data_IF_583988700728
#
_entry.id   IF_583988700728
#
_cell.length_a   1.000
_cell.length_b   1.000
_cell.length_c   1.000
_cell.angle_alpha   90.00
_cell.angle_beta   90.00
_cell.angle_gamma   90.00
#
_symmetry.space_group_name_H-M   'P 1'
#
loop_
_entity.id
_entity.type
_entity.pdbx_description
1 polymer ?
#
# COMPACT_ATOMS: atom_id res chain seq x y z
N UNK A 1 35.17 32.08 17.73
CA UNK A 1 35.12 32.02 16.45
C UNK A 1 33.74 30.98 16.62
N UNK A 2 33.13 31.83 15.48
CA UNK A 2 31.73 31.17 15.32
C UNK A 2 31.63 29.92 14.53
N UNK A 3 30.99 29.21 14.60
CA UNK A 3 30.22 27.85 14.45
C UNK A 3 29.22 28.21 13.66
N UNK A 4 29.00 28.27 12.45
CA UNK A 4 28.14 29.25 11.48
C UNK A 4 27.08 28.36 11.83
N UNK A 5 25.98 28.58 11.78
CA UNK A 5 24.42 28.25 11.82
C UNK A 5 23.69 27.50 10.49
N UNK A 6 24.22 26.29 10.71
CA UNK A 6 23.06 25.47 9.44
C UNK A 6 22.39 25.97 9.86
N UNK A 7 21.26 26.26 8.99
CA UNK A 7 19.82 26.42 8.71
C UNK A 7 19.46 25.15 9.49
N UNK A 8 18.87 25.27 10.22
CA UNK A 8 17.73 23.93 10.15
C UNK A 8 16.44 23.71 9.82
N UNK A 9 16.69 23.19 8.62
CA UNK A 9 15.39 22.58 8.16
C UNK A 9 14.57 22.09 8.98
N UNK A 10 13.16 22.62 9.23
CA UNK A 10 12.38 22.25 10.17
C UNK A 10 12.33 20.77 10.02
N UNK A 11 11.20 19.62 10.72
CA UNK A 11 11.21 18.57 10.66
C UNK A 11 10.26 18.08 9.56
N UNK A 12 11.88 17.81 8.16
CA UNK A 12 10.68 17.58 6.99
C UNK A 12 9.56 16.39 7.20
N UNK A 13 8.45 16.80 7.31
CA UNK A 13 7.03 15.80 7.61
C UNK A 13 7.15 14.50 5.94
N UNK A 14 8.19 13.89 6.51
CA UNK A 14 8.15 12.83 5.36
C UNK A 14 7.63 11.93 4.87
N UNK A 15 6.22 11.84 5.32
CA UNK A 15 4.99 11.29 4.91
C UNK A 15 4.17 12.27 3.74
N UNK A 16 4.75 13.87 3.88
CA UNK A 16 4.08 14.42 2.72
C UNK A 16 4.53 14.26 1.51
N UNK A 17 3.63 14.60 0.53
CA UNK A 17 4.05 14.67 -1.07
C UNK A 17 5.02 15.60 -0.82
N UNK A 18 6.50 15.16 -1.94
CA UNK A 18 7.38 16.38 -2.48
C UNK A 18 6.63 17.21 -3.13
N UNK A 19 6.99 18.77 -3.28
CA UNK A 19 6.22 20.18 -3.79
C UNK A 19 6.06 19.24 -5.46
N UNK A 20 7.06 18.74 -5.84
CA UNK A 20 6.96 18.20 -7.46
C UNK A 20 6.01 17.10 -7.70
N UNK A 21 5.72 16.53 -6.44
CA UNK A 21 4.33 15.56 -6.63
C UNK A 21 2.93 16.32 -6.84
N UNK A 22 3.02 16.61 -5.64
CA UNK A 22 1.75 17.74 -5.39
C UNK A 22 1.52 18.23 -6.51
N UNK A 23 2.63 19.18 -7.18
CA UNK A 23 2.01 19.95 -8.69
C UNK A 23 1.76 19.01 -9.45
N UNK A 24 1.87 17.82 -9.88
CA UNK A 24 1.37 16.60 -11.00
C UNK A 24 0.07 16.15 -10.74
N UNK A 25 -0.37 16.56 -9.32
CA UNK A 25 -1.76 15.78 -8.87
C UNK A 25 -2.39 16.90 -8.89
N UNK A 26 -1.98 18.19 -8.98
CA UNK A 26 -3.26 19.84 -8.84
C UNK A 26 -4.23 19.97 -10.12
N UNK A 27 -3.85 18.96 -11.15
CA UNK A 27 -4.59 19.04 -12.66
C UNK A 27 -5.78 18.45 -12.26
N UNK A 28 -5.87 17.20 -11.40
CA UNK A 28 -6.58 16.40 -11.38
C UNK A 28 -7.29 16.57 -10.01
N UNK A 29 -6.53 17.28 -8.91
CA UNK A 29 -7.12 16.62 -7.38
C UNK A 29 -7.09 18.21 -6.61
N UNK A 30 -8.46 18.56 -5.85
CA UNK A 30 -8.15 19.90 -5.16
C UNK A 30 -6.81 19.09 -3.83
N UNK A 31 -6.93 20.62 -3.41
CA UNK A 31 -5.50 20.35 -1.95
C UNK A 31 -6.22 20.23 -1.18
N UNK A 32 -7.53 19.81 -1.11
CA UNK A 32 -8.17 18.72 0.52
C UNK A 32 -7.97 17.76 0.15
N UNK A 33 -7.89 17.03 -1.35
CA UNK A 33 -8.25 15.51 -1.63
C UNK A 33 -6.83 15.61 -1.85
N UNK A 34 -5.66 15.89 -2.19
CA UNK A 34 -4.15 16.25 -1.86
C UNK A 34 -4.29 15.40 -0.80
N UNK A 35 -3.94 16.68 0.49
CA UNK A 35 -4.05 16.49 1.75
C UNK A 35 -5.04 14.82 2.81
N UNK A 36 -5.97 14.65 1.66
CA UNK A 36 -6.35 13.19 2.48
C UNK A 36 -5.95 11.81 1.46
N UNK A 37 -5.00 12.11 0.44
CA UNK A 37 -4.45 11.45 -0.28
C UNK A 37 -3.22 11.14 0.83
N UNK A 38 -2.44 12.16 1.14
CA UNK A 38 -1.27 12.08 2.11
C UNK A 38 -1.48 11.09 3.21
N UNK A 39 -2.71 11.47 3.69
CA UNK A 39 -2.76 11.13 4.82
C UNK A 39 -3.31 9.54 5.07
N UNK A 40 -3.92 9.16 3.76
CA UNK A 40 -4.59 7.59 3.11
C UNK A 40 -3.40 6.89 3.00
N UNK A 41 -2.79 7.01 2.11
CA UNK A 41 -1.32 6.56 1.57
C UNK A 41 -0.06 6.52 2.64
N UNK A 42 -0.20 7.03 3.53
CA UNK A 42 0.82 7.05 4.48
C UNK A 42 0.43 5.84 5.50
N UNK A 43 -0.81 5.60 5.58
CA UNK A 43 -1.43 4.56 6.04
C UNK A 43 -1.59 3.35 5.37
N UNK A 44 -1.00 1.86 6.16
CA UNK A 44 -1.57 0.42 5.55
C UNK A 44 -3.16 0.48 4.91
N UNK A 45 -3.14 -0.37 4.30
CA UNK A 45 -4.91 -0.75 3.70
C UNK A 45 -5.57 -1.46 5.30
N UNK A 46 -7.03 -0.86 5.45
CA UNK A 46 -7.61 -1.83 6.75
C UNK A 46 -7.58 -3.28 6.58
N UNK A 47 -7.49 -3.28 5.33
CA UNK A 47 -7.88 -4.88 5.07
C UNK A 47 -6.86 -5.29 4.42
N UNK A 48 -6.32 -6.84 4.47
CA UNK A 48 -5.83 -7.88 3.51
C UNK A 48 -6.89 -8.53 2.99
N UNK A 49 -6.24 -8.93 1.43
CA UNK A 49 -7.52 -9.37 0.40
C UNK A 49 -6.34 -10.46 0.17
N UNK A 50 -6.97 -11.54 -0.14
CA UNK A 50 -6.18 -12.52 -0.12
C UNK A 50 -7.09 -13.54 -1.31
N UNK A 51 -7.12 -13.47 -2.32
CA UNK A 51 -7.42 -14.39 -3.64
C UNK A 51 -7.32 -15.78 -3.69
N UNK A 52 -8.29 -16.73 -3.46
CA UNK A 52 -8.53 -18.21 -3.03
C UNK A 52 -7.81 -18.84 -4.54
N UNK A 53 -7.23 -19.68 -4.63
CA UNK A 53 -6.62 -20.90 -5.40
C UNK A 53 -7.98 -21.53 -5.71
N UNK A 54 -8.80 -21.35 -6.26
CA UNK A 54 -10.09 -22.15 -6.75
C UNK A 54 -9.84 -23.26 -7.50
N UNK A 55 -8.50 -23.42 -8.11
CA UNK A 55 -7.86 -24.80 -8.52
C UNK A 55 -7.85 -25.69 -7.85
N UNK A 56 -7.37 -25.53 -6.34
CA UNK A 56 -6.89 -26.52 -4.94
C UNK A 56 -7.74 -26.35 -3.51
N UNK A 57 -8.66 -25.38 -3.94
CA UNK A 57 -9.66 -25.01 -2.19
C UNK A 57 -10.44 -24.02 -3.10
N UNK A 58 -12.01 -24.87 -2.39
CA UNK A 58 -13.00 -23.69 -2.34
C UNK A 58 -12.58 -22.69 -1.71
N UNK A 59 -13.78 -21.19 -1.70
CA UNK A 59 -13.64 -20.50 -1.02
C UNK A 59 -13.91 -20.62 0.81
N UNK A 60 -14.42 -21.30 0.78
CA UNK A 60 -15.52 -21.80 2.41
C UNK A 60 -14.31 -22.68 3.05
N UNK A 61 -13.58 -23.56 2.23
CA UNK A 61 -12.22 -24.19 2.74
C UNK A 61 -11.33 -23.62 3.41
N UNK A 62 -10.68 -22.72 2.27
CA UNK A 62 -9.55 -21.32 2.54
C UNK A 62 -10.55 -20.71 4.37
N UNK A 63 -11.79 -20.50 4.09
CA UNK A 63 -12.02 -19.26 5.02
C UNK A 63 -12.47 -20.17 6.30
N UNK A 64 -12.34 -21.58 6.23
CA UNK A 64 -12.53 -22.27 7.31
C UNK A 64 -10.76 -22.64 8.34
N UNK A 65 -10.45 -23.38 7.04
CA UNK A 65 -8.77 -23.10 7.47
C UNK A 65 -8.19 -21.56 8.22
N UNK A 66 -8.41 -20.60 7.92
CA UNK A 66 -8.14 -19.04 8.41
C UNK A 66 -8.75 -18.90 9.36
N UNK A 67 -9.99 -18.98 9.43
CA UNK A 67 -10.47 -19.18 10.98
C UNK A 67 -10.00 -19.92 11.96
N UNK A 68 -9.88 -20.94 11.67
CA UNK A 68 -9.27 -22.36 12.70
C UNK A 68 -7.63 -21.98 13.26
N UNK A 69 -7.12 -20.68 12.28
CA UNK A 69 -5.29 -20.84 12.46
C UNK A 69 -5.11 -20.39 13.48
N UNK A 70 -4.50 -20.26 14.65
CA UNK A 70 -4.17 -19.82 15.83
C UNK A 70 -3.89 -18.25 16.00
N UNK A 71 -2.93 -17.90 14.89
CA UNK A 71 -2.00 -16.47 14.76
C UNK A 71 -3.22 -15.76 14.16
N UNK A 72 -4.56 -16.20 14.11
CA UNK A 72 -5.62 -15.60 13.44
C UNK A 72 -6.52 -15.30 13.99
N UNK A 73 -6.66 -16.03 15.35
CA UNK A 73 -7.98 -15.82 16.41
C UNK A 73 -7.23 -14.16 17.06
N UNK A 74 -9.09 -13.19 16.42
CA UNK A 74 -9.08 -11.98 16.76
C UNK A 74 -9.08 -11.25 15.48
N UNK A 75 -8.66 -11.63 13.91
CA UNK A 75 -8.73 -10.86 13.09
C UNK A 75 -10.68 -11.04 12.71
N UNK A 76 -11.16 -10.37 11.99
CA UNK A 76 -12.59 -10.77 11.42
C UNK A 76 -12.08 -10.93 10.20
N UNK A 77 -12.35 -12.66 9.63
CA UNK A 77 -12.11 -12.82 8.39
C UNK A 77 -13.58 -13.46 7.55
N UNK A 78 -13.66 -12.15 6.11
CA UNK A 78 -15.20 -12.46 5.89
C UNK A 78 -14.64 -12.83 4.47
N UNK A 79 -15.65 -13.47 3.50
CA UNK A 79 -16.01 -13.58 2.36
C UNK A 79 -16.31 -11.94 1.71
N UNK A 80 -15.58 -11.87 0.50
CA UNK A 80 -15.83 -10.31 -0.13
C UNK A 80 -17.54 -10.49 -0.75
N UNK A 81 -18.08 -9.63 -0.41
CA UNK A 81 -18.84 -9.54 -0.76
C UNK A 81 -19.56 -9.74 -2.32
N UNK A 82 -18.29 -9.03 -3.17
CA UNK A 82 -18.51 -9.07 -4.82
C UNK A 82 -17.49 -10.13 -5.79
N UNK A 83 -16.83 -10.95 -4.96
CA UNK A 83 -15.81 -11.54 -5.95
C UNK A 83 -15.63 -12.59 -4.98
N UNK A 84 -16.09 -13.83 -5.63
CA UNK A 84 -16.39 -15.64 -5.32
C UNK A 84 -15.31 -15.67 -5.05
N UNK A 85 -14.05 -15.35 -5.37
CA UNK A 85 -12.57 -15.87 -4.63
C UNK A 85 -11.63 -14.57 -4.16
N UNK A 86 -12.36 -14.07 -3.56
CA UNK A 86 -12.02 -13.35 -1.95
C UNK A 86 -12.21 -13.13 -1.16
N UNK A 87 -11.25 -13.55 -0.19
CA UNK A 87 -11.48 -12.92 1.48
C UNK A 87 -10.87 -11.98 1.99
N UNK A 88 -11.49 -11.40 2.63
CA UNK A 88 -10.90 -10.14 3.37
C UNK A 88 -10.63 -10.59 4.69
N UNK A 89 -9.38 -10.18 5.54
CA UNK A 89 -8.57 -10.15 6.67
C UNK A 89 -8.60 -9.18 7.14
N UNK A 90 -9.33 -8.15 8.01
CA UNK A 90 -9.51 -7.39 8.31
C UNK A 90 -8.35 -6.37 9.52
N UNK A 91 -7.85 -5.45 9.43
CA UNK A 91 -6.79 -5.01 10.35
C UNK A 91 -7.56 -5.05 11.66
N UNK A 92 -6.40 -5.75 12.82
CA UNK A 92 -7.20 -5.35 14.18
C UNK A 92 -7.23 -3.46 14.29
N UNK A 93 -8.03 -3.24 15.31
CA UNK A 93 -8.00 -2.22 16.12
C UNK A 93 -6.78 -1.68 16.84
N UNK A 94 -6.02 -0.91 16.67
CA UNK A 94 -4.97 -0.50 17.24
C UNK A 94 -5.05 -0.58 18.87
N UNK A 95 -4.65 -0.83 19.66
CA UNK A 95 -4.56 -0.13 21.58
C UNK A 95 -3.86 1.05 20.93
N UNK A 96 -4.31 2.30 21.83
CA UNK A 96 -4.24 3.22 21.83
C UNK A 96 -2.37 3.64 21.46
N UNK A 97 -2.19 4.92 20.63
CA UNK A 97 -0.56 5.06 20.85
C UNK A 97 0.23 5.03 21.68
N UNK A 98 0.35 4.07 22.70
CA UNK A 98 0.72 3.74 23.88
C UNK A 98 3.25 3.75 23.22
N UNK A 99 3.70 4.39 23.70
CA UNK A 99 4.86 4.39 23.90
C UNK A 99 5.13 3.07 24.04
N UNK A 100 6.73 3.20 23.17
CA UNK A 100 7.12 1.72 23.11
C UNK A 100 6.88 0.38 24.30
N UNK A 101 7.41 1.50 25.46
CA UNK A 101 7.22 0.76 26.84
C UNK A 101 5.89 0.27 27.01
N UNK A 102 4.80 1.00 26.93
CA UNK A 102 3.64 0.43 27.31
C UNK A 102 2.52 -0.36 26.23
N UNK A 103 3.37 -0.34 24.47
CA UNK A 103 3.20 -1.99 24.63
C UNK A 103 3.20 -3.10 24.61
N UNK A 104 4.65 -2.68 25.21
CA UNK A 104 5.33 -4.00 25.87
C UNK A 104 4.51 -4.39 27.21
N UNK A 105 3.80 -3.90 27.86
CA UNK A 105 2.86 -4.05 29.18
C UNK A 105 1.75 -4.24 29.01
N UNK A 106 1.58 -3.55 27.79
CA UNK A 106 -0.13 -3.96 27.46
C UNK A 106 -0.53 -5.52 26.75
N UNK A 107 0.73 -5.71 26.34
CA UNK A 107 0.82 -7.57 25.62
C UNK A 107 0.62 -8.76 26.60
N UNK A 108 0.61 -8.32 27.89
CA UNK A 108 0.98 -9.57 28.85
C UNK A 108 2.11 -10.43 28.24
N UNK A 109 3.03 -9.83 27.91
CA UNK A 109 4.43 -10.13 27.68
C UNK A 109 5.28 -9.77 28.83
N UNK A 110 5.06 -11.56 29.65
CA UNK A 110 6.42 -11.04 31.02
C UNK A 110 8.27 -10.70 29.74
N UNK A 111 7.82 -9.38 30.24
CA UNK A 111 9.29 -8.06 29.85
C UNK A 111 10.08 -9.68 29.60
N UNK A 112 10.71 -9.99 28.92
CA UNK A 112 12.23 -10.96 28.94
C UNK A 112 13.36 -9.86 30.08
N UNK A 113 14.00 -10.69 31.14
CA UNK A 113 14.47 -10.23 32.47
C UNK A 113 15.25 -9.01 31.84
N UNK A 114 16.26 -9.21 30.36
CA UNK A 114 16.55 -8.00 30.22
C UNK A 114 16.28 -6.77 29.88
N UNK A 115 14.76 -6.75 29.55
CA UNK A 115 14.50 -5.82 28.77
C UNK A 115 13.83 -4.54 30.06
N UNK A 116 13.53 -5.29 31.36
CA UNK A 116 13.48 -4.78 32.55
C UNK A 116 14.62 -4.46 33.07
N UNK A 117 15.87 -4.94 33.54
CA UNK A 117 17.27 -4.83 33.48
C UNK A 117 17.38 -3.69 32.93
N UNK A 118 17.20 -3.52 31.74
CA UNK A 118 17.61 -2.01 31.30
C UNK A 118 17.07 -0.99 31.17
N UNK A 119 15.72 -1.24 31.58
CA UNK A 119 14.83 -0.28 32.07
C UNK A 119 15.24 0.65 33.44
N UNK A 120 15.45 -0.65 34.29
CA UNK A 120 15.98 -0.52 35.64
C UNK A 120 17.35 0.04 35.47
N UNK A 121 18.11 0.13 34.22
CA UNK A 121 19.35 0.81 34.39
C UNK A 121 19.26 2.02 34.17
N UNK A 122 18.14 2.49 33.51
CA UNK A 122 17.77 3.38 32.27
C UNK A 122 18.49 3.77 31.13
N UNK A 123 18.91 2.04 30.69
CA UNK A 123 19.21 2.56 29.23
C UNK A 123 17.98 2.02 28.15
N UNK A 124 18.04 3.06 26.96
CA UNK A 124 16.91 2.86 26.16
C UNK A 124 16.94 1.37 25.82
N UNK A 125 16.17 1.13 25.30
CA UNK A 125 15.41 -0.20 24.05
C UNK A 125 16.71 -0.60 23.54
N UNK A 126 16.82 -1.66 22.68
CA UNK A 126 17.56 -1.67 21.65
C UNK A 126 16.61 -1.35 20.96
N UNK A 127 17.81 -0.65 19.82
CA UNK A 127 17.10 -0.31 18.06
C UNK A 127 17.52 -1.43 16.95
N UNK A 128 16.73 -1.29 16.49
CA UNK A 128 16.81 -1.69 15.09
C UNK A 128 16.53 -0.91 13.29
N UNK A 129 17.36 -0.60 12.85
CA UNK A 129 16.75 0.03 11.31
C UNK A 129 16.74 -0.89 10.18
N UNK A 130 15.99 -0.24 9.31
CA UNK A 130 15.63 -1.06 8.04
C UNK A 130 15.21 -0.01 6.89
N UNK A 131 15.85 -0.40 5.73
CA UNK A 131 15.53 0.20 4.39
C UNK A 131 13.74 0.56 4.34
N UNK A 132 13.56 1.74 3.56
CA UNK A 132 12.27 1.63 2.92
C UNK A 132 11.63 0.85 2.88
N UNK A 133 12.15 -0.31 1.99
CA UNK A 133 10.91 -1.18 0.65
C UNK A 133 10.85 -2.57 1.94
N UNK A 134 12.02 -2.49 3.14
CA UNK A 134 11.11 -3.38 4.07
C UNK A 134 10.60 -2.81 5.54
N UNK A 135 10.56 -1.64 5.44
CA UNK A 135 9.79 -0.40 6.31
C UNK A 135 8.50 -0.94 5.61
N UNK A 136 8.04 -0.97 4.35
CA UNK A 136 7.09 -0.92 3.68
C UNK A 136 6.45 -2.23 3.88
N UNK A 137 7.34 -3.44 4.02
CA UNK A 137 6.83 -4.84 4.10
C UNK A 137 6.05 -4.88 5.18
N UNK A 138 6.71 -4.78 5.83
CA UNK A 138 6.42 -4.40 7.73
C UNK A 138 4.87 -3.88 8.16
N UNK A 139 5.11 -3.12 7.39
CA UNK A 139 3.56 -2.28 7.58
C UNK A 139 2.27 -2.94 6.56
N UNK A 140 2.90 -3.80 6.38
CA UNK A 140 1.55 -4.54 5.05
C UNK A 140 2.17 -6.25 6.18
N UNK A 141 2.21 -5.98 7.21
CA UNK A 141 2.57 -7.55 8.17
C UNK A 141 3.64 -8.49 7.77
N UNK A 142 4.93 -7.75 7.20
CA UNK A 142 6.36 -8.49 7.03
C UNK A 142 6.30 -8.80 8.77
N UNK A 143 7.25 -9.83 8.65
CA UNK A 143 8.48 -9.88 9.63
C UNK A 143 9.44 -9.34 8.97
N UNK A 144 10.73 -9.01 9.11
CA UNK A 144 11.97 -8.58 9.31
C UNK A 144 13.40 -9.30 8.90
N UNK A 145 13.73 -9.79 7.82
CA UNK A 145 14.64 -10.33 7.31
C UNK A 145 16.14 -9.89 7.52
N UNK A 146 16.69 -10.93 7.86
CA UNK A 146 18.46 -10.25 7.58
C UNK A 146 18.85 -8.83 6.87
N UNK A 147 18.44 -9.12 5.27
CA UNK A 147 18.99 -8.62 4.40
C UNK A 147 18.02 -7.15 4.11
N UNK A 148 17.56 -6.94 5.06
CA UNK A 148 16.26 -5.83 5.54
C UNK A 148 16.75 -4.94 6.65
N UNK A 149 18.09 -5.37 7.55
CA UNK A 149 17.95 -5.19 8.69
C UNK A 149 19.83 -4.38 7.87
N UNK A 150 19.41 -2.60 8.28
CA UNK A 150 21.19 -1.59 8.01
C UNK A 150 21.56 -1.56 9.27
N UNK A 151 20.94 -1.00 10.39
CA UNK A 151 21.69 -1.17 11.80
C UNK A 151 20.91 -1.78 13.10
N UNK A 152 21.79 -1.78 13.68
CA UNK A 152 21.20 -2.80 15.44
C UNK A 152 22.20 -2.23 16.36
N UNK A 153 21.42 -1.61 16.93
CA UNK A 153 21.97 -1.67 18.54
C UNK A 153 23.07 -2.55 19.26
N UNK A 154 24.49 -1.88 19.73
CA UNK A 154 25.49 -3.00 20.13
C UNK A 154 25.09 -3.76 21.14
N UNK A 155 25.23 -5.11 21.36
CA UNK A 155 24.74 -5.68 22.73
C UNK A 155 23.79 -6.60 21.89
N UNK A 156 22.98 -6.36 21.23
CA UNK A 156 21.62 -7.01 20.84
C UNK A 156 22.10 -8.68 20.89
N UNK A 157 21.05 -9.17 21.64
CA UNK A 157 21.21 -10.87 21.56
C UNK A 157 19.59 -11.27 20.85
N UNK A 158 19.65 -12.78 20.48
CA UNK A 158 18.46 -13.50 20.23
C UNK A 158 17.32 -13.15 21.77
N UNK A 159 16.26 -13.56 21.33
CA UNK A 159 15.14 -12.80 22.55
C UNK A 159 15.14 -11.39 23.11
N UNK A 160 15.65 -10.77 22.96
CA UNK A 160 16.00 -9.35 23.17
C UNK A 160 14.61 -8.23 22.34
N UNK A 161 14.19 -7.75 22.55
CA UNK A 161 12.62 -6.81 22.13
C UNK A 161 13.42 -5.37 21.55
N UNK A 162 13.02 -5.37 20.21
CA UNK A 162 13.67 -4.25 19.63
C UNK A 162 12.50 -3.38 19.24
N UNK A 163 12.80 -1.77 19.28
CA UNK A 163 11.71 -0.95 18.35
C UNK A 163 12.74 -0.82 17.03
N UNK A 164 11.84 -1.06 16.47
CA UNK A 164 11.98 -0.94 14.90
C UNK A 164 11.97 0.23 13.92
N UNK A 165 12.34 0.78 13.22
CA UNK A 165 12.77 2.19 12.51
C UNK A 165 12.75 2.05 11.11
N UNK A 166 12.68 2.82 10.35
CA UNK A 166 12.53 2.96 8.86
C UNK A 166 13.58 4.05 8.42
N UNK A 167 14.79 3.64 8.24
CA UNK A 167 15.49 4.78 7.14
C UNK A 167 14.98 5.47 6.17
N UNK A 168 14.53 6.62 6.39
CA UNK A 168 13.42 7.48 5.05
C UNK A 168 14.59 7.98 4.31
N UNK A 169 16.04 8.18 4.61
CA UNK A 169 17.16 8.90 3.80
C UNK A 169 17.80 7.78 2.64
N UNK A 170 17.61 6.68 2.93
CA UNK A 170 18.48 5.98 2.35
C UNK A 170 19.77 5.76 2.52
N UNK A 171 20.38 6.62 3.74
CA UNK A 171 22.36 6.60 4.06
C UNK A 171 22.75 5.84 4.97
N UNK A 172 21.86 5.09 5.42
CA UNK A 172 22.49 3.90 6.61
C UNK A 172 23.13 2.70 5.77
N UNK A 173 24.17 2.60 5.57
CA UNK A 173 24.83 1.59 4.95
C UNK A 173 24.77 0.58 6.58
N UNK A 174 24.94 -0.70 5.91
CA UNK A 174 24.59 -2.17 6.08
C UNK A 174 25.92 -2.38 7.39
N UNK A 175 25.50 -2.63 8.44
CA UNK A 175 26.43 -2.99 10.20
C UNK A 175 26.68 -1.74 10.50
N UNK A 176 26.13 -0.37 10.40
CA UNK A 176 26.22 1.10 10.99
C UNK A 176 26.13 0.51 12.52
N UNK A 177 25.96 0.75 13.40
CA UNK A 177 26.03 1.61 15.11
C UNK A 177 24.69 2.48 14.58
N UNK A 178 23.75 2.09 15.63
CA UNK A 178 22.69 2.60 15.67
C UNK A 178 22.66 4.28 16.81
N UNK A 179 23.67 5.01 16.59
CA UNK A 179 23.96 6.25 17.42
C UNK A 179 23.01 7.34 16.06
N UNK A 180 22.17 7.81 16.50
CA UNK A 180 21.22 9.08 15.97
C UNK A 180 21.28 9.27 14.65
N UNK A 181 19.99 8.82 14.46
CA UNK A 181 18.90 9.53 12.86
C UNK A 181 18.29 9.86 13.14
N UNK A 182 18.04 11.39 13.43
CA UNK A 182 17.02 12.12 13.65
C UNK A 182 15.93 12.05 12.78
N UNK A 183 16.20 11.44 11.56
CA UNK A 183 15.37 11.30 10.39
C UNK A 183 14.44 9.84 10.38
N UNK A 184 14.81 9.19 11.32
CA UNK A 184 13.91 7.56 10.91
C UNK A 184 12.40 7.69 11.31
N UNK A 185 12.10 6.51 11.12
CA UNK A 185 10.59 6.93 11.62
C UNK A 185 10.17 5.29 12.15
N UNK A 186 10.01 5.49 13.78
CA UNK A 186 9.36 4.77 14.26
C UNK A 186 8.13 3.73 13.61
N UNK A 187 8.36 2.15 13.44
CA UNK A 187 7.40 1.60 12.28
C UNK A 187 6.53 0.45 13.63
N UNK A 188 7.76 0.33 14.79
CA UNK A 188 7.28 -1.16 15.63
C UNK A 188 7.95 -1.36 16.41
N UNK A 189 7.60 -2.69 17.37
CA UNK A 189 7.96 -3.56 17.72
C UNK A 189 8.26 -4.99 17.80
N UNK A 190 9.82 -5.34 17.49
CA UNK A 190 9.55 -6.78 17.25
C UNK A 190 10.56 -7.53 18.44
N UNK A 191 10.97 -8.95 18.21
CA UNK A 191 11.31 -9.88 18.91
C UNK A 191 12.47 -9.70 17.94
N UNK A 192 14.22 -9.75 18.46
CA UNK A 192 15.30 -10.63 17.58
C UNK A 192 15.35 -11.67 18.01
N UNK A 193 15.49 -12.80 16.41
CA UNK A 193 15.57 -14.22 16.81
C UNK A 193 16.83 -14.77 16.82
N UNK A 194 17.93 -13.70 16.40
CA UNK A 194 19.62 -14.39 16.42
C UNK A 194 20.51 -12.79 16.76
N UNK A 195 21.55 -13.09 17.31
CA UNK A 195 22.03 -12.04 17.83
C UNK A 195 22.85 -11.09 16.51
N UNK A 196 23.39 -9.65 17.00
CA UNK A 196 24.11 -8.80 16.07
C UNK A 196 24.62 -9.16 15.08
N UNK A 197 25.62 -10.01 15.89
CA UNK A 197 26.70 -10.65 14.63
C UNK A 197 26.05 -11.56 14.14
N UNK A 198 25.67 -12.25 13.40
CA UNK A 198 24.59 -13.15 12.59
C UNK A 198 23.90 -12.09 11.81
N UNK A 199 22.94 -11.61 12.48
CA UNK A 199 22.00 -10.16 11.58
C UNK A 199 23.29 -9.54 10.02
N UNK A 200 24.83 -9.67 10.31
CA UNK A 200 25.55 -8.94 9.55
C UNK A 200 26.00 -10.22 8.69
N UNK A 201 25.96 -11.19 9.18
CA UNK A 201 26.89 -12.22 8.45
C UNK A 201 26.12 -12.83 7.48
N UNK A 202 24.80 -13.23 7.80
CA UNK A 202 23.99 -14.07 7.28
C UNK A 202 23.34 -13.85 6.04
N UNK A 203 23.40 -14.58 4.87
CA UNK A 203 23.02 -13.92 3.79
C UNK A 203 21.36 -14.24 3.86
N UNK A 204 20.60 -15.19 4.60
CA UNK A 204 19.69 -14.96 4.83
C UNK A 204 18.69 -15.61 5.80
N UNK A 205 17.75 -15.17 6.11
CA UNK A 205 16.73 -15.71 7.54
C UNK A 205 16.19 -14.68 8.15
N UNK A 206 15.34 -15.14 8.88
CA UNK A 206 14.91 -14.17 9.50
C UNK A 206 15.33 -13.91 11.09
N UNK A 207 15.34 -12.34 10.96
CA UNK A 207 16.23 -11.51 12.00
C UNK A 207 15.32 -11.25 13.22
N UNK A 208 14.28 -10.50 13.10
CA UNK A 208 13.32 -10.00 13.58
C UNK A 208 11.81 -10.41 13.32
N UNK A 209 11.70 -10.59 14.36
CA UNK A 209 9.96 -11.14 14.43
C UNK A 209 8.81 -9.88 14.92
N UNK A 210 8.14 -9.66 13.84
CA UNK A 210 7.34 -8.26 14.32
C UNK A 210 6.13 -8.81 15.53
N UNK A 211 5.98 -7.86 16.65
CA UNK A 211 5.25 -8.25 17.52
C UNK A 211 3.81 -7.25 18.04
N UNK A 212 4.20 -6.04 17.47
CA UNK A 212 3.64 -4.95 17.01
C UNK A 212 3.89 -3.84 15.96
N UNK A 213 2.91 -3.31 14.99
CA UNK A 213 3.31 -2.35 14.11
C UNK A 213 2.36 -1.31 13.83
N UNK A 214 2.57 -0.13 14.11
CA UNK A 214 2.04 1.03 14.62
C UNK A 214 1.06 1.29 13.38
N UNK A 215 -0.20 2.02 13.42
CA UNK A 215 -1.55 1.77 12.48
C UNK A 215 -2.07 0.57 13.05
N UNK A 216 -1.42 -0.03 13.57
CA UNK A 216 -2.73 -1.87 13.59
C UNK A 216 -2.25 -2.69 12.62
N UNK A 217 -2.28 -4.06 13.44
CA UNK A 217 -1.55 -5.02 12.79
C UNK A 217 -1.98 -5.84 11.57
N UNK A 218 -1.77 -5.88 10.79
CA UNK A 218 -2.50 -7.00 9.17
C UNK A 218 -1.67 -8.75 9.58
N UNK A 219 -1.99 -9.95 9.69
CA UNK A 219 -1.00 -10.57 9.82
C UNK A 219 -0.16 -10.87 9.28
N UNK A 220 1.18 -11.62 9.06
CA UNK A 220 1.92 -12.74 8.82
C UNK A 220 1.72 -13.85 8.59
N UNK A 221 1.29 -13.85 6.79
CA UNK A 221 0.05 -14.95 6.60
C UNK A 221 1.50 -16.02 6.08
N UNK A 222 2.76 -15.98 6.19
CA UNK A 222 3.87 -16.49 5.71
C UNK A 222 4.15 -17.61 6.82
N UNK A 223 3.57 -17.65 7.56
CA UNK A 223 3.86 -18.63 8.77
C UNK A 223 2.30 -19.19 8.79
N UNK A 224 1.47 -19.55 7.79
CA UNK A 224 0.09 -19.77 8.08
C UNK A 224 0.39 -21.01 7.12
N UNK A 225 1.30 -22.09 7.40
CA UNK A 225 1.52 -23.02 6.76
C UNK A 225 0.55 -23.71 5.84
N UNK A 226 -0.38 -24.08 6.29
CA UNK A 226 -1.73 -24.92 5.82
C UNK A 226 -2.01 -24.54 4.35
N UNK A 227 -1.93 -22.36 4.04
CA UNK A 227 -1.83 -21.80 2.74
C UNK A 227 -1.00 -21.74 1.82
N UNK A 228 0.11 -22.35 1.40
CA UNK A 228 0.48 -22.88 0.91
C UNK A 228 0.48 -23.23 -0.52
N UNK A 229 0.46 -22.51 -1.70
CA UNK A 229 -0.27 -22.40 -3.00
C UNK A 229 -2.05 -22.64 -3.14
N UNK A 230 -2.70 -22.47 -1.68
CA UNK A 230 -4.14 -22.42 -1.56
C UNK A 230 -4.38 -21.00 -1.80
N UNK A 231 -3.50 -19.46 -1.41
CA UNK A 231 -4.10 -18.18 -1.93
C UNK A 231 -2.78 -17.62 -2.50
N UNK A 232 -2.97 -16.87 -3.16
CA UNK A 232 -2.03 -15.44 -3.57
C UNK A 232 -2.57 -14.15 -2.75
N UNK A 233 -1.49 -13.72 -2.22
CA UNK A 233 -1.51 -12.26 -1.37
C UNK A 233 -0.74 -11.38 -2.79
N UNK A 234 -1.15 -10.51 -3.25
CA UNK A 234 -0.65 -9.18 -4.33
C UNK A 234 0.27 -8.15 -3.47
N UNK A 235 1.59 -8.11 -3.01
CA UNK A 235 2.00 -6.93 -2.29
C UNK A 235 3.00 -6.18 -2.98
N UNK A 236 2.57 -5.42 -3.63
CA UNK A 236 3.17 -4.67 -4.84
C UNK A 236 4.25 -3.45 -3.55
N UNK A 237 5.02 -3.75 -4.14
CA UNK A 237 5.92 -1.93 -3.70
C UNK A 237 6.66 -1.25 -4.99
N UNK A 238 6.49 -0.55 -5.42
CA UNK A 238 6.40 0.70 -6.20
C UNK A 238 7.82 1.36 -6.27
N UNK A 239 8.50 1.58 -7.19
CA UNK A 239 9.54 1.95 -7.32
C UNK A 239 9.97 2.78 -8.41
N UNK A 240 10.23 4.44 -8.36
CA UNK A 240 10.15 5.02 -9.44
C UNK A 240 9.33 5.41 -10.43
N UNK A 241 9.12 6.94 -10.89
CA UNK A 241 8.33 7.29 -11.88
C UNK A 241 8.46 8.17 -12.41
N UNK A 242 9.80 8.03 -13.12
CA UNK A 242 10.38 9.55 -14.05
C UNK A 242 10.03 8.78 -15.81
N UNK A 243 9.48 7.69 -16.28
CA UNK A 243 9.59 7.59 -17.35
C UNK A 243 8.31 6.76 -17.99
N UNK A 244 7.17 6.39 -16.73
CA UNK A 244 6.40 5.29 -17.16
C UNK A 244 5.55 5.57 -18.63
N UNK A 245 5.26 7.02 -18.12
CA UNK A 245 3.85 7.78 -19.54
C UNK A 245 4.54 6.64 -20.85
N UNK A 246 5.26 7.37 -21.25
CA UNK A 246 5.72 6.93 -22.88
C UNK A 246 6.00 5.35 -23.35
N UNK A 247 6.78 4.77 -22.15
CA UNK A 247 6.50 2.84 -22.17
C UNK A 247 5.32 2.43 -22.23
N UNK A 248 4.00 3.03 -21.25
CA UNK A 248 2.89 2.76 -21.51
C UNK A 248 2.58 2.69 -22.62
N UNK A 249 2.57 3.99 -23.16
CA UNK A 249 2.05 4.17 -24.43
C UNK A 249 2.89 2.60 -25.87
N UNK A 250 3.90 2.90 -25.04
CA UNK A 250 4.33 1.88 -26.26
C UNK A 250 4.02 0.00 -26.04
N UNK A 251 3.38 0.13 -24.35
CA UNK A 251 2.81 -1.12 -24.60
C UNK A 251 1.50 -1.19 -25.20
N UNK A 252 0.55 -0.21 -24.84
CA UNK A 252 -0.75 -0.28 -25.36
C UNK A 252 -0.49 0.08 -26.96
N UNK A 253 0.03 -0.02 -27.56
CA UNK A 253 0.34 0.05 -29.01
C UNK A 253 0.53 -1.09 -28.92
N UNK A 254 1.18 -2.35 -28.83
CA UNK A 254 1.98 -3.34 -29.17
C UNK A 254 0.81 -4.14 -28.73
N UNK A 255 -0.20 -4.18 -27.71
CA UNK A 255 -1.34 -5.18 -26.98
C UNK A 255 -2.77 -4.48 -27.80
N UNK A 256 -2.75 -3.45 -28.35
CA UNK A 256 -3.92 -3.06 -29.46
C UNK A 256 -3.76 -3.70 -30.64
N UNK A 257 -2.65 -3.86 -31.37
CA UNK A 257 -1.77 -4.84 -32.68
C UNK A 257 -2.17 -6.07 -32.30
N UNK A 258 -1.93 -6.90 -31.39
CA UNK A 258 -2.33 -8.16 -30.81
C UNK A 258 -3.55 -8.60 -31.00
N UNK A 259 -4.16 -7.80 -30.40
CA UNK A 259 -5.76 -7.95 -30.06
C UNK A 259 -6.74 -8.18 -31.36
N UNK A 260 -7.43 -9.47 -31.69
CA UNK A 260 -8.02 -9.96 -32.24
C UNK A 260 -9.20 -9.18 -32.28
N UNK A 261 -9.98 -8.91 -33.47
CA UNK A 261 -11.53 -8.13 -33.97
C UNK A 261 -12.20 -8.49 -32.80
N UNK A 262 -12.77 -7.84 -31.83
CA UNK A 262 -13.92 -8.40 -30.84
C UNK A 262 -13.12 -8.72 -29.53
N UNK A 263 -12.13 -8.60 -29.53
CA UNK A 263 -11.16 -9.11 -28.60
C UNK A 263 -11.38 -7.72 -27.25
N UNK A 264 -10.98 -7.69 -25.69
CA UNK A 264 -11.01 -7.19 -25.29
C UNK A 264 -9.83 -6.80 -24.39
N UNK A 265 -9.23 -5.64 -24.06
CA UNK A 265 -7.67 -4.97 -23.59
C UNK A 265 -8.26 -4.48 -22.16
N UNK A 266 -7.93 -5.02 -20.96
CA UNK A 266 -7.80 -4.26 -19.95
C UNK A 266 -6.75 -3.73 -19.79
N UNK A 267 -6.66 -2.14 -19.19
CA UNK A 267 -5.06 -1.02 -18.92
C UNK A 267 -5.24 -1.27 -17.31
N UNK A 268 -4.36 -1.81 -16.45
CA UNK A 268 -4.48 -1.54 -15.05
C UNK A 268 -3.17 -0.96 -14.67
N UNK A 269 -3.43 0.24 -13.82
CA UNK A 269 -2.31 0.57 -13.29
C UNK A 269 -2.03 0.64 -11.64
N UNK A 270 -0.83 0.66 -10.44
CA UNK A 270 -1.34 0.86 -9.55
C UNK A 270 -0.71 2.51 -9.06
N UNK A 271 -0.95 3.54 -9.94
CA UNK A 271 -0.82 4.73 -9.79
C UNK A 271 -1.54 6.10 -9.89
N UNK A 272 -1.60 6.70 -9.43
CA UNK A 272 -2.95 7.92 -8.98
C UNK A 272 -2.52 8.97 -9.75
N UNK A 273 -1.42 8.94 -10.87
CA UNK A 273 -1.35 9.78 -11.61
C UNK A 273 -1.83 10.32 -12.60
N UNK A 274 -2.99 11.50 -12.62
CA UNK A 274 -3.83 11.27 -14.33
C UNK A 274 -2.91 10.82 -15.72
N UNK A 275 -2.03 11.21 -15.62
CA UNK A 275 -1.09 11.12 -17.12
C UNK A 275 -0.72 9.55 -17.55
N UNK A 276 -0.40 9.02 -16.01
CA UNK A 276 -0.70 7.57 -16.27
C UNK A 276 -1.87 6.27 -16.27
N UNK A 277 -3.04 7.34 -16.28
CA UNK A 277 -4.36 6.61 -16.11
C UNK A 277 -5.09 7.08 -17.05
N UNK A 278 -6.06 8.18 -17.02
CA UNK A 278 -7.27 8.81 -17.72
C UNK A 278 -6.48 9.52 -19.02
N UNK A 279 -5.74 10.01 -19.08
CA UNK A 279 -4.94 10.45 -19.84
C UNK A 279 -4.03 9.01 -21.09
N UNK A 280 -3.84 7.90 -20.40
CA UNK A 280 -3.68 7.06 -21.50
C UNK A 280 -5.10 6.32 -22.08
N UNK A 281 -6.04 6.49 -21.85
CA UNK A 281 -7.51 5.61 -22.29
C UNK A 281 -7.30 7.27 -22.90
N UNK A 282 -7.52 8.00 -23.13
CA UNK A 282 -7.94 9.37 -24.23
C UNK A 282 -6.93 9.32 -24.93
N UNK A 283 -6.01 9.35 -25.40
CA UNK A 283 -4.79 9.02 -26.02
C UNK A 283 -4.95 7.56 -26.74
N UNK A 284 -5.68 6.51 -25.93
CA UNK A 284 -5.99 5.19 -27.10
C UNK A 284 -6.64 5.33 -27.97
N UNK A 285 -8.25 6.20 -27.24
CA UNK A 285 -9.26 6.04 -28.14
C UNK A 285 -9.13 7.07 -28.86
N UNK A 286 -7.81 7.86 -29.20
CA UNK A 286 -7.84 9.01 -30.24
C UNK A 286 -7.51 7.97 -31.29
N UNK A 287 -5.93 7.60 -31.42
CA UNK A 287 -4.80 6.63 -31.77
C UNK A 287 -5.97 5.77 -32.69
N UNK A 288 -6.60 4.83 -31.88
CA UNK A 288 -7.11 3.80 -32.17
C UNK A 288 -8.78 3.98 -31.78
N UNK A 289 -9.53 4.69 -33.20
CA UNK A 289 -10.85 4.43 -33.64
C UNK A 289 -11.65 2.84 -33.54
N UNK A 290 -10.92 2.04 -33.58
CA UNK A 290 -11.54 0.79 -34.02
C UNK A 290 -11.51 0.70 -31.77
N UNK A 291 -11.48 1.06 -31.14
CA UNK A 291 -11.46 0.73 -29.53
C UNK A 291 -12.58 1.64 -28.78
N UNK A 292 -12.94 1.01 -28.20
CA UNK A 292 -14.42 1.75 -28.02
C UNK A 292 -14.43 1.46 -26.03
N UNK A 293 -15.09 2.49 -25.15
CA UNK A 293 -15.26 1.75 -23.48
C UNK A 293 -16.33 0.74 -23.27
N UNK A 294 -15.82 -0.03 -22.37
CA UNK A 294 -17.01 -0.29 -21.98
C UNK A 294 -17.37 -0.85 -20.22
N UNK A 295 -18.19 -0.77 -19.61
CA UNK A 295 -18.51 -1.40 -18.72
C UNK A 295 -17.71 -2.29 -17.68
N UNK A 296 -16.91 -1.93 -16.70
CA UNK A 296 -16.56 -2.85 -15.88
C UNK A 296 -17.25 -3.71 -15.07
N UNK A 297 -17.01 -4.59 -15.14
CA UNK A 297 -18.12 -5.58 -14.06
C UNK A 297 -16.86 -6.88 -13.54
N UNK A 298 -16.99 -6.93 -12.05
CA UNK A 298 -18.22 -6.33 -10.95
C UNK A 298 -17.29 -4.66 -11.14
N UNK A 299 -18.30 -3.93 -10.96
CA UNK A 299 -17.93 -2.20 -10.58
C UNK A 299 -17.65 -2.54 -8.95
N UNK A 300 -16.31 -2.41 -8.88
CA UNK A 300 -16.31 -2.02 -6.95
C UNK A 300 -15.62 -0.45 -6.92
N UNK A 301 -14.62 0.19 -7.99
CA UNK A 301 -14.62 1.75 -7.22
C UNK A 301 -15.13 2.54 -7.96
N UNK A 302 -15.39 3.44 -7.74
CA UNK A 302 -15.97 5.21 -8.57
C UNK A 302 -15.50 5.31 -9.68
N UNK A 303 -15.96 6.52 -10.66
CA UNK A 303 -15.70 6.79 -11.76
C UNK A 303 -13.79 7.65 -11.85
N UNK A 304 -13.73 7.79 -12.72
CA UNK A 304 -12.22 8.41 -13.67
C UNK A 304 -12.60 9.82 -13.14
N UNK A 305 -11.33 10.45 -12.78
CA UNK A 305 -11.18 11.60 -12.44
C UNK A 305 -11.53 13.04 -13.70
N UNK A 306 -11.35 13.10 -14.68
CA UNK A 306 -11.12 13.78 -15.80
C UNK A 306 -12.82 13.89 -15.98
N UNK A 307 -12.82 15.29 -16.04
CA UNK A 307 -14.61 15.59 -15.90
C UNK A 307 -14.75 15.60 -17.65
N UNK A 308 -16.16 14.98 -17.88
CA UNK A 308 -17.24 15.38 -19.09
C UNK A 308 -16.52 15.36 -20.43
N UNK A 309 -15.13 14.23 -20.55
CA UNK A 309 -15.51 14.18 -22.43
C UNK A 309 -14.89 12.81 -22.65
N UNK A 310 -14.65 11.99 -21.58
CA UNK A 310 -14.76 10.60 -22.62
C UNK A 310 -15.93 9.84 -22.35
N UNK A 311 -17.51 10.18 -21.61
CA UNK A 311 -18.24 9.99 -21.49
C UNK A 311 -19.29 10.63 -22.83
N UNK A 312 -18.60 11.79 -23.50
CA UNK A 312 -19.95 13.15 -23.97
C UNK A 312 -19.23 12.93 -25.20
N UNK A 313 -17.86 12.11 -25.85
CA UNK A 313 -18.09 12.23 -27.39
C UNK A 313 -18.90 10.95 -27.89
N UNK A 314 -19.56 9.70 -26.90
CA UNK A 314 -20.04 8.79 -27.21
C UNK A 314 -21.51 8.69 -27.66
N UNK A 315 -22.16 10.04 -27.63
CA UNK A 315 -23.23 10.61 -27.20
C UNK A 315 -24.07 11.60 -28.54
N UNK A 316 -23.27 11.63 -29.30
CA UNK A 316 -23.83 12.35 -31.12
C UNK A 316 -24.09 11.47 -31.95
N UNK A 317 -24.66 10.39 -31.58
CA UNK A 317 -25.08 9.38 -32.26
C UNK A 317 -26.89 8.74 -32.05
N UNK A 318 -27.19 9.63 -31.33
CA UNK A 318 -28.72 9.71 -31.01
C UNK A 318 -29.75 10.21 -32.22
N UNK A 319 -29.90 9.87 -32.88
CA UNK A 319 -31.22 10.59 -34.14
C UNK A 319 -32.32 10.76 -33.05
N UNK A 320 -32.69 11.39 -32.49
CA UNK A 320 -33.96 12.21 -32.21
C UNK A 320 -33.89 13.79 -32.03
N UNK A 321 -35.00 14.32 -33.16
CA UNK A 321 -34.78 15.88 -32.77
C UNK A 321 -35.24 16.18 -31.83
N UNK A 322 -34.61 17.40 -31.22
CA UNK A 322 -35.11 18.14 -29.92
C UNK A 322 -35.73 19.31 -30.54
N UNK A 323 -37.23 18.99 -30.37
CA UNK A 323 -38.15 20.09 -30.12
C UNK A 323 -38.47 20.19 -28.89
N UNK A 324 -38.11 21.09 -27.86
CA UNK A 324 -39.31 21.64 -27.28
C UNK A 324 -38.04 22.50 -26.21
N UNK A 325 -38.86 23.80 -25.75
CA UNK A 325 -38.05 24.80 -24.62
C UNK A 325 -38.75 24.37 -23.43
N UNK A 326 -38.60 24.03 -22.25
CA UNK A 326 -38.50 24.15 -21.05
C UNK A 326 -37.86 24.87 -19.81
N UNK A 327 -37.77 25.87 -19.63
CA UNK A 327 -37.45 26.38 -18.22
C UNK A 327 -38.10 25.75 -16.71
N UNK A 328 -36.90 25.29 -16.74
CA UNK A 328 -37.32 24.51 -14.72
C UNK A 328 -35.96 24.74 -13.87
N UNK A 329 -36.18 25.92 -13.09
CA UNK A 329 -35.22 25.83 -11.82
C UNK A 329 -35.85 24.60 -10.80
N UNK A 330 -34.45 24.37 -10.29
CA UNK A 330 -34.00 23.71 -8.77
C UNK A 330 -33.05 23.71 -8.17
N UNK A 331 -32.93 24.31 -6.92
CA UNK A 331 -32.03 24.29 -5.84
C UNK A 331 -32.19 23.12 -5.63
N UNK A 332 -30.98 22.30 -5.59
CA UNK A 332 -30.68 20.77 -3.91
C UNK A 332 -29.68 21.03 -3.37
N UNK A 333 -29.46 21.85 -2.21
CA UNK A 333 -28.41 21.49 -1.71
C UNK A 333 -28.41 19.55 -1.83
N UNK A 334 -27.14 19.00 -1.82
CA UNK A 334 -26.98 17.83 -1.28
C UNK A 334 -25.19 17.54 -1.20
N UNK A 335 -25.24 17.51 0.45
CA UNK A 335 -24.15 16.27 0.80
C UNK A 335 -23.71 15.67 0.39
N UNK A 336 -22.83 15.23 0.28
CA UNK A 336 -22.25 13.59 0.03
C UNK A 336 -20.62 13.44 0.03
N UNK A 337 -20.53 12.53 1.38
CA UNK A 337 -18.98 12.42 1.60
C UNK A 337 -18.84 11.09 0.83
N UNK A 338 -17.66 10.67 0.28
CA UNK A 338 -17.24 9.40 -0.39
C UNK A 338 -15.91 9.44 -1.12
N UNK A 339 -15.14 8.91 -0.68
CA UNK A 339 -14.06 8.24 -2.04
C UNK A 339 -14.13 7.60 -2.54
N UNK A 340 -13.66 8.12 -3.92
CA UNK A 340 -12.86 7.59 -5.67
C UNK A 340 -11.88 6.44 -5.61
N UNK A 341 -12.47 5.92 -6.56
CA UNK A 341 -11.25 5.27 -7.17
C UNK A 341 -11.42 4.64 -8.23
N UNK A 342 -10.90 4.38 -9.51
CA UNK A 342 -11.29 3.70 -11.07
C UNK A 342 -10.26 2.86 -12.46
N UNK A 343 -10.72 2.14 -12.91
CA UNK A 343 -10.62 1.44 -13.58
C UNK A 343 -11.43 1.04 -14.40
N UNK A 344 -10.94 1.01 -16.03
CA UNK A 344 -12.12 0.77 -17.46
C UNK A 344 -11.33 -0.26 -18.01
N UNK A 345 -12.82 -1.30 -19.29
CA UNK A 345 -12.06 -1.75 -20.13
C UNK A 345 -12.39 -1.08 -21.59
N UNK A 346 -11.77 -1.74 -22.41
CA UNK A 346 -12.01 -1.03 -24.01
C UNK A 346 -12.44 -2.82 -24.67
N UNK A 347 -13.15 -2.68 -25.67
CA UNK A 347 -13.61 -3.61 -26.59
C UNK A 347 -13.12 -3.03 -28.16
N UNK A 348 -12.98 -3.53 -29.22
CA UNK A 348 -13.05 -3.33 -30.30
C UNK A 348 -13.87 -3.89 -31.26
N UNK A 349 -14.26 -2.92 -31.88
CA UNK A 349 -15.32 -3.55 -33.05
C UNK A 349 -15.05 -3.32 -34.59
N UNK A 350 -14.90 -4.29 -35.42
CA UNK A 350 -14.23 -3.99 -36.65
C UNK A 350 -15.22 -3.54 -38.00
N UNK A 351 -14.75 -3.36 -39.02
CA UNK A 351 -15.78 -3.82 -40.44
C UNK A 351 -15.33 -4.10 -41.71
N UNK A 352 -15.44 -5.48 -41.94
CA UNK A 352 -15.30 -6.34 -43.49
C UNK A 352 -14.08 -6.28 -43.77
#
# INVERSE_FOLDING_TARGET
>A
MDWGATTSAGPVDATAFSPEVRALLKPCYTEDEITVLEEELATPPSALHVRVNLQRCSREELLALLLAHERLQGYAITCHPRLSDVIAIQRRASAPELAPYVVLNALGVTSPQRFIERKRRGLPPHEVFVDRICGEAILKGADIFVKGIRAASMGLAAGDFVSVYVDVTGRLTRGSACESLGTARFVGVGECLIDRSALFKLASGLGVRMRHVLGGDLPALRDVSCLEGLCYVQTACATEMKWAVQYQRAFLWSAVRMLRAGGVLVYSTCTITPAENEAQVAWALTQFPALRLLPAEPRLGACGRLGRSLWNQARLWNRGALWNRARLWNRARLWNPGALWSQMGLQNRAWL
#
